data_IF_878638221479
#
_entry.id   IF_878638221479
#
_cell.length_a   1.000
_cell.length_b   1.000
_cell.length_c   1.000
_cell.angle_alpha   90.00
_cell.angle_beta   90.00
_cell.angle_gamma   90.00
#
_symmetry.space_group_name_H-M   'P 1'
#
loop_
_entity.id
_entity.type
_entity.pdbx_description
1 polymer ?
#
# COMPACT_ATOMS: atom_id res chain seq x y z
N UNK A 1 -4.84 6.23 -1.42
CA UNK A 1 -3.35 6.07 -0.62
C UNK A 1 -2.23 5.36 -1.35
N UNK A 2 -2.13 4.40 -1.29
CA UNK A 2 -1.25 3.21 -2.14
C UNK A 2 -0.94 4.25 -3.12
N UNK A 3 -1.58 4.68 -3.92
CA UNK A 3 -1.23 5.46 -5.27
C UNK A 3 -0.50 6.86 -4.84
N UNK A 4 -0.58 7.62 -3.98
CA UNK A 4 0.17 8.86 -3.59
C UNK A 4 1.43 8.22 -3.00
N UNK A 5 1.74 6.95 -2.35
CA UNK A 5 3.20 6.57 -2.09
C UNK A 5 3.51 6.29 -3.32
N UNK A 6 3.05 5.77 -4.31
CA UNK A 6 3.34 5.60 -5.91
C UNK A 6 3.96 6.31 -6.49
N UNK A 7 2.69 6.91 -6.49
CA UNK A 7 3.43 8.60 -7.33
C UNK A 7 4.51 9.37 -6.53
N UNK A 8 5.01 9.14 -5.36
CA UNK A 8 5.92 9.78 -4.23
C UNK A 8 7.32 8.81 -4.61
N UNK A 9 7.41 7.52 -4.74
CA UNK A 9 7.90 7.28 -5.09
C UNK A 9 8.80 7.40 -6.22
N UNK A 10 7.87 6.61 -7.03
CA UNK A 10 7.94 6.58 -8.66
C UNK A 10 7.62 7.39 -9.80
N UNK A 11 7.00 8.54 -9.55
CA UNK A 11 6.74 9.44 -10.09
C UNK A 11 5.16 9.02 -10.78
N UNK A 12 4.73 9.99 -11.90
CA UNK A 12 3.37 9.61 -12.59
C UNK A 12 3.10 8.80 -13.43
N UNK A 13 4.06 8.39 -13.87
CA UNK A 13 3.87 7.52 -15.00
C UNK A 13 3.46 6.28 -14.50
N UNK A 14 4.23 5.89 -13.13
CA UNK A 14 3.93 5.33 -12.37
C UNK A 14 2.14 4.78 -11.68
N UNK A 15 1.94 6.31 -11.82
CA UNK A 15 0.43 5.95 -11.45
C UNK A 15 -0.44 5.86 -12.24
N UNK A 16 -0.41 6.69 -13.86
CA UNK A 16 -1.36 6.61 -14.66
C UNK A 16 -1.19 5.55 -15.46
N UNK A 17 0.07 4.23 -15.60
CA UNK A 17 0.32 3.11 -16.50
C UNK A 17 1.08 1.98 -15.54
N UNK A 18 2.04 2.29 -14.89
CA UNK A 18 2.62 0.68 -14.53
C UNK A 18 1.70 0.03 -13.47
N UNK A 19 1.15 0.33 -12.78
CA UNK A 19 -0.01 0.57 -11.55
C UNK A 19 -1.16 0.05 -12.16
N UNK A 20 -2.39 0.60 -12.51
CA UNK A 20 -3.18 0.30 -13.18
C UNK A 20 -3.17 -1.58 -13.90
N UNK A 21 -1.68 -0.95 -14.67
CA UNK A 21 -1.38 -2.58 -15.62
C UNK A 21 -1.29 -3.42 -14.47
N UNK A 22 -0.36 -3.54 -13.46
CA UNK A 22 -0.18 -4.25 -12.64
C UNK A 22 -1.42 -4.87 -11.53
N UNK A 23 -2.34 -3.89 -11.42
CA UNK A 23 -2.94 -4.19 -10.67
C UNK A 23 -4.44 -5.00 -11.56
N UNK A 24 -4.80 -5.11 -13.00
CA UNK A 24 -5.66 -5.97 -14.38
C UNK A 24 -5.16 -6.70 -13.80
N UNK A 25 -4.23 -7.93 -13.28
CA UNK A 25 -3.78 -9.46 -13.37
C UNK A 25 -5.53 -9.68 -13.26
N UNK A 26 -5.13 -10.79 -14.41
CA UNK A 26 -6.48 -11.25 -14.57
C UNK A 26 -7.16 -11.99 -13.79
N UNK A 27 -8.41 -12.15 -13.04
CA UNK A 27 -8.90 -12.94 -12.30
C UNK A 27 -9.30 -14.12 -12.48
N UNK A 28 -9.53 -15.15 -11.96
CA UNK A 28 -9.78 -16.77 -13.11
C UNK A 28 -11.00 -16.45 -13.42
N UNK A 29 -11.66 -15.85 -13.61
CA UNK A 29 -13.21 -15.69 -14.59
C UNK A 29 -12.69 -14.91 -15.59
N UNK A 30 -11.49 -14.38 -15.82
CA UNK A 30 -11.19 -13.57 -17.29
C UNK A 30 -11.84 -12.05 -16.93
N UNK A 31 -11.87 -11.43 -15.72
CA UNK A 31 -12.84 -10.04 -15.85
C UNK A 31 -11.50 -8.99 -15.61
N UNK A 32 -10.72 -8.47 -16.45
CA UNK A 32 -10.09 -7.31 -16.09
C UNK A 32 -10.76 -6.36 -15.46
N UNK A 33 -10.66 -6.49 -14.00
CA UNK A 33 -11.02 -5.14 -12.95
C UNK A 33 -9.92 -4.61 -12.38
N UNK A 34 -9.87 -2.89 -12.66
CA UNK A 34 -9.07 -2.15 -12.14
C UNK A 34 -9.20 -2.13 -10.69
N UNK A 35 -9.09 -3.48 -9.69
CA UNK A 35 -9.72 -3.54 -8.77
C UNK A 35 -8.26 -4.14 -7.55
N UNK A 36 -8.60 -3.90 -6.45
CA UNK A 36 -7.42 -4.47 -5.82
C UNK A 36 -7.55 -5.97 -5.18
N UNK A 37 -8.56 -6.68 -5.54
CA UNK A 37 -9.13 -7.93 -4.85
C UNK A 37 -9.46 -8.55 -5.96
N UNK A 38 -9.18 -10.15 -5.89
CA UNK A 38 -9.41 -10.99 -6.86
C UNK A 38 -11.07 -11.85 -5.86
N UNK A 39 -11.70 -12.38 -6.46
CA UNK A 39 -13.15 -13.18 -5.94
C UNK A 39 -12.39 -14.55 -6.39
N UNK A 40 -12.14 -15.40 -5.29
CA UNK A 40 -12.13 -17.02 -5.24
C UNK A 40 -13.32 -17.11 -4.34
N UNK A 41 -13.63 -18.55 -5.00
CA UNK A 41 -14.75 -19.33 -4.13
C UNK A 41 -15.93 -18.46 -3.06
N UNK A 42 -16.09 -17.27 -3.58
CA UNK A 42 -17.06 -15.86 -3.58
C UNK A 42 -16.28 -15.66 -1.72
N UNK A 43 -15.22 -15.43 -1.95
CA UNK A 43 -14.39 -14.56 -0.55
C UNK A 43 -13.23 -13.72 -1.65
N UNK A 44 -13.25 -12.34 -1.22
CA UNK A 44 -12.24 -11.75 -2.02
C UNK A 44 -11.12 -12.04 -1.13
N UNK A 45 -9.66 -11.68 -1.88
CA UNK A 45 -8.37 -11.69 -1.32
C UNK A 45 -7.49 -10.67 -1.65
N UNK A 46 -6.62 -9.87 -2.00
CA UNK A 46 -5.71 -9.14 -2.14
C UNK A 46 -4.80 -9.49 -3.51
N UNK A 47 -5.18 -9.23 -4.65
CA UNK A 47 -4.83 -9.62 -5.10
C UNK A 47 -3.17 -9.56 -5.19
N UNK A 48 -2.50 -11.15 -5.58
CA UNK A 48 -0.85 -10.87 -5.43
C UNK A 48 0.06 -9.80 -6.05
N UNK A 49 -0.44 -9.21 -7.92
CA UNK A 49 0.39 -8.26 -8.13
C UNK A 49 -0.24 -6.97 -7.03
N UNK A 50 -0.88 -6.69 -6.57
CA UNK A 50 -1.22 -6.05 -5.76
C UNK A 50 -0.18 -5.80 -4.35
N UNK A 51 0.02 -6.76 -3.57
CA UNK A 51 1.25 -7.01 -2.60
C UNK A 51 2.17 -6.93 -3.44
N UNK A 52 2.50 -7.47 -4.59
CA UNK A 52 4.19 -6.73 -5.16
C UNK A 52 4.46 -5.97 -5.23
N UNK A 53 3.20 -5.16 -5.71
CA UNK A 53 3.50 -3.74 -5.97
C UNK A 53 3.58 -3.12 -4.34
N UNK A 54 2.93 -3.01 -3.29
CA UNK A 54 3.78 -2.91 -2.20
C UNK A 54 4.85 -2.92 -1.78
N UNK A 55 5.15 -4.13 -1.92
CA UNK A 55 6.50 -4.97 -1.34
C UNK A 55 7.77 -4.36 -2.56
N UNK A 56 7.91 -4.00 -3.58
CA UNK A 56 8.49 -3.35 -4.15
C UNK A 56 8.54 -1.89 -4.18
N UNK A 57 7.36 -1.39 -3.61
CA UNK A 57 7.22 0.44 -3.14
C UNK A 57 8.35 0.42 -1.37
N UNK A 58 8.31 -0.71 -0.55
CA UNK A 58 9.06 -0.61 0.75
C UNK A 58 10.45 -0.67 0.49
N UNK A 59 10.69 -1.75 -1.06
CA UNK A 59 12.15 -2.22 -0.87
C UNK A 59 12.41 -0.95 -2.44
N UNK A 60 11.61 0.30 -2.46
CA UNK A 60 12.26 1.35 -3.11
C UNK A 60 13.63 1.91 -2.06
N UNK A 61 14.41 2.71 -2.74
CA UNK A 61 16.01 3.14 -2.20
C UNK A 61 15.39 4.12 -1.40
N UNK A 62 14.86 5.12 -2.06
CA UNK A 62 14.04 6.24 -0.89
C UNK A 62 12.85 5.59 -0.02
N UNK A 63 12.71 4.83 0.17
CA UNK A 63 11.19 4.33 1.07
C UNK A 63 12.07 4.53 2.17
N UNK A 64 11.71 5.42 2.96
CA UNK A 64 12.14 5.51 4.84
C UNK A 64 10.90 4.65 5.14
N UNK A 65 11.69 4.49 6.79
CA UNK A 65 10.63 3.76 7.70
C UNK A 65 9.36 4.43 7.79
N UNK A 66 8.60 5.78 7.89
CA UNK A 66 7.91 6.13 7.68
C UNK A 66 7.00 5.75 6.59
N UNK A 67 7.32 5.67 4.86
CA UNK A 67 7.00 5.18 3.79
C UNK A 67 6.65 3.87 3.99
N UNK A 68 7.72 2.70 5.12
CA UNK A 68 7.58 1.52 4.96
C UNK A 68 6.29 1.17 5.97
N UNK A 69 6.18 1.99 6.99
CA UNK A 69 4.94 1.48 7.84
C UNK A 69 3.69 2.09 7.84
N UNK A 70 3.54 3.20 6.39
CA UNK A 70 2.35 3.50 6.02
C UNK A 70 1.89 2.04 4.88
N UNK A 71 2.98 1.50 3.99
CA UNK A 71 2.50 0.94 3.50
C UNK A 71 1.82 -0.56 4.00
N UNK A 72 2.85 -1.09 4.90
CA UNK A 72 2.06 -2.21 5.58
C UNK A 72 1.26 -1.78 6.45
N UNK A 73 0.43 -0.63 6.64
CA UNK A 73 -0.71 -0.13 7.32
C UNK A 73 -1.88 -0.15 5.98
N UNK A 74 -1.17 -0.04 4.86
CA UNK A 74 -2.11 0.57 3.82
C UNK A 74 -2.43 -1.58 3.61
N UNK A 75 -1.64 -1.84 3.03
CA UNK A 75 -1.54 -3.50 3.12
C UNK A 75 -2.51 -4.42 4.21
N UNK A 76 -2.38 -4.25 5.07
CA UNK A 76 -2.66 -5.09 6.45
C UNK A 76 -4.16 -4.69 7.29
N UNK A 77 -4.22 -2.90 6.94
CA UNK A 77 -5.18 -2.87 7.15
C UNK A 77 -6.37 -1.80 6.68
N UNK A 78 -6.00 -1.57 5.40
CA UNK A 78 -6.77 -0.42 4.51
C UNK A 78 -7.48 -1.14 3.73
N UNK A 79 -6.46 -2.35 3.26
CA UNK A 79 -6.92 -3.10 2.09
C UNK A 79 -7.29 -4.57 2.57
N UNK A 80 -8.46 -4.50 3.80
CA UNK A 80 -8.58 -5.98 4.04
C UNK A 80 -10.25 -5.76 3.30
N UNK A 81 -10.25 -6.97 2.51
CA UNK A 81 -11.25 -7.59 1.94
C UNK A 81 -12.77 -7.35 2.91
N UNK A 82 -12.01 -7.71 4.01
CA UNK A 82 -13.45 -7.80 5.03
C UNK A 82 -13.91 -6.77 5.79
N UNK A 83 -15.19 -5.94 5.15
CA UNK A 83 -15.73 -5.02 6.06
C UNK A 83 -15.54 -4.65 7.27
N UNK A 84 -15.91 -5.96 8.65
CA UNK A 84 -16.35 -6.30 9.82
C UNK A 84 -14.55 -5.90 10.67
N UNK A 85 -13.81 -6.43 9.43
CA UNK A 85 -11.96 -6.50 10.13
C UNK A 85 -11.25 -4.93 9.45
N UNK A 86 -12.07 -4.70 8.23
CA UNK A 86 -11.30 -2.97 7.96
C UNK A 86 -11.42 -2.45 8.81
N UNK A 87 -9.97 -1.53 8.56
CA UNK A 87 -10.05 -0.06 9.79
C UNK A 87 -11.05 0.70 9.19
N UNK A 88 -11.69 0.99 10.41
CA UNK A 88 -12.28 2.03 10.73
C UNK A 88 -11.72 3.42 10.90
N UNK A 89 -12.25 4.90 9.57
CA UNK A 89 -11.41 5.82 10.00
C UNK A 89 -11.22 6.69 10.96
N UNK A 90 -12.15 6.47 12.14
CA UNK A 90 -11.36 6.97 13.34
C UNK A 90 -9.86 6.07 13.33
N UNK A 91 -9.84 5.10 13.30
CA UNK A 91 -8.47 3.84 14.19
C UNK A 91 -7.30 4.64 13.06
N UNK A 92 -7.52 4.86 11.54
CA UNK A 92 -7.56 5.10 10.54
C UNK A 92 -6.34 6.55 11.20
N UNK A 93 -7.34 7.34 11.67
CA UNK A 93 -6.90 8.81 11.90
C UNK A 93 -5.65 8.64 13.24
N UNK A 94 -5.86 7.90 14.12
CA UNK A 94 -4.86 7.40 14.81
C UNK A 94 -3.78 6.99 14.96
N UNK A 95 -3.79 6.31 13.85
CA UNK A 95 -2.50 5.69 13.26
C UNK A 95 -1.84 6.58 12.30
N UNK A 96 -2.80 7.78 11.65
CA UNK A 96 -1.54 8.51 10.83
C UNK A 96 -1.15 9.44 11.87
N UNK A 97 -2.46 9.89 13.31
CA UNK A 97 -1.32 10.83 14.19
C UNK A 97 -0.32 10.10 14.90
N UNK A 98 -0.19 8.59 15.17
CA UNK A 98 1.09 8.36 15.65
C UNK A 98 2.36 8.12 15.11
N UNK A 99 2.30 7.79 13.37
CA UNK A 99 2.99 8.05 12.62
C UNK A 99 3.73 9.58 12.55
N UNK A 100 2.53 9.97 12.50
CA UNK A 100 3.13 11.42 12.81
C UNK A 100 4.09 12.37 14.13
N UNK A 101 3.41 11.58 15.24
CA UNK A 101 4.05 11.98 16.45
C UNK A 101 5.63 11.67 16.51
N UNK A 102 5.85 10.19 15.66
CA UNK A 102 7.55 9.65 15.45
C UNK A 102 7.53 10.51 14.73
N UNK A 103 7.37 10.95 13.16
CA UNK A 103 8.41 12.28 12.94
C UNK A 103 8.81 13.21 13.22
N UNK A 104 7.95 13.63 14.35
CA UNK A 104 8.42 14.62 15.06
C UNK A 104 9.25 14.89 16.56
N UNK A 105 9.37 13.36 17.10
CA UNK A 105 10.57 12.59 17.56
C UNK A 105 11.44 12.19 17.08
N UNK A 106 11.78 11.76 15.70
CA UNK A 106 12.94 10.79 14.89
C UNK A 106 12.60 11.59 13.91
N UNK A 107 13.88 12.51 13.56
CA UNK A 107 14.24 12.78 11.82
C UNK A 107 14.66 11.65 10.87
N UNK A 108 15.43 10.56 11.23
CA UNK A 108 15.52 9.68 10.71
C UNK A 108 14.43 8.63 10.41
N UNK A 109 13.60 8.14 11.04
CA UNK A 109 12.25 7.91 10.71
C UNK A 109 11.85 8.07 8.75
N UNK A 110 11.56 9.56 8.64
CA UNK A 110 11.01 10.05 7.26
C UNK A 110 12.32 10.55 6.94
N UNK A 111 13.30 11.04 7.24
CA UNK A 111 14.33 11.65 6.54
C UNK A 111 15.57 10.11 6.06
N UNK A 112 15.93 9.65 6.78
CA UNK A 112 16.84 8.51 6.50
C UNK A 112 16.64 7.70 5.87
N UNK A 113 17.81 7.10 5.19
CA UNK A 113 17.45 5.99 4.10
C UNK A 113 17.14 4.67 4.97
N UNK A 114 16.53 4.08 4.95
CA UNK A 114 16.17 2.48 5.29
C UNK A 114 17.22 1.55 5.05
N UNK A 115 17.50 1.01 5.99
CA UNK A 115 18.37 -0.21 5.85
C UNK A 115 17.71 -1.64 5.19
N UNK A 116 18.32 -1.83 4.20
CA UNK A 116 18.35 -3.05 3.28
C UNK A 116 18.19 -4.57 4.27
N UNK A 117 17.04 -5.03 4.28
CA UNK A 117 17.11 -6.39 5.43
C UNK A 117 16.89 -7.60 4.47
#
# INVERSE_FOLDING_TARGET
MLEYVTWFLMGLDAVERAFPEARSERDIYGFDSDVFFSIKDKKAFLKPSVARWIQELQNHRDCSWYLWDLLEFIKDRMLDPDGATRVPASQLTKKMKALMATCHSESDYYLGVRPKT
#
